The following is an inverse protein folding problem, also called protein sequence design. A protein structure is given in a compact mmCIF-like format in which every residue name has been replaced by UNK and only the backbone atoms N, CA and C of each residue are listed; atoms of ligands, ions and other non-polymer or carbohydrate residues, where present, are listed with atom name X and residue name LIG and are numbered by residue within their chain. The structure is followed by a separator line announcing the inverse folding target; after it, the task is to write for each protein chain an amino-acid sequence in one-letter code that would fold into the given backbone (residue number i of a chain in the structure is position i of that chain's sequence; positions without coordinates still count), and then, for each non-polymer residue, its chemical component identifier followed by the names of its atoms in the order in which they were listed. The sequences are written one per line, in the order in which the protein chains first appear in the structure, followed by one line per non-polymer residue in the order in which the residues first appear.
data_IF_504298590461
#
_entry.id   IF_504298590461
#
_cell.length_a   1.000
_cell.length_b   1.000
_cell.length_c   1.000
_cell.angle_alpha   90.00
_cell.angle_beta   90.00
_cell.angle_gamma   90.00
#
_symmetry.space_group_name_H-M   'P 1'
#
loop_
_entity.id
_entity.type
_entity.pdbx_description
1 polymer ?
#
# COMPACT_ATOMS: atom_id res chain seq x y z
N UNK A 1 28.93 -2.49 24.89
CA UNK A 1 28.15 -2.75 23.50
C UNK A 1 26.80 -2.30 23.03
N UNK A 2 25.77 -1.69 24.08
CA UNK A 2 25.19 -0.51 23.76
C UNK A 2 25.59 0.90 22.97
N UNK A 3 26.84 1.16 23.13
CA UNK A 3 27.19 2.02 22.25
C UNK A 3 27.46 1.69 20.43
N UNK A 4 27.52 0.94 20.21
CA UNK A 4 27.65 0.48 19.07
C UNK A 4 26.65 0.26 18.24
N UNK A 5 25.46 -0.15 19.41
CA UNK A 5 23.96 -0.33 18.62
C UNK A 5 23.31 1.03 18.25
N UNK A 6 23.89 2.36 19.35
CA UNK A 6 23.01 3.32 19.24
C UNK A 6 23.61 3.71 18.23
N UNK A 7 25.34 3.91 17.66
CA UNK A 7 25.86 4.32 16.55
C UNK A 7 25.23 3.23 15.16
N UNK A 8 24.73 2.54 15.13
CA UNK A 8 23.67 2.00 14.06
C UNK A 8 22.49 2.70 13.75
N UNK A 9 22.14 2.59 14.73
CA UNK A 9 20.68 3.29 14.64
C UNK A 9 20.69 4.48 14.48
N UNK A 10 21.66 5.70 15.09
CA UNK A 10 21.94 6.96 14.69
C UNK A 10 22.48 7.25 13.20
N UNK A 11 22.95 5.99 12.32
CA UNK A 11 22.70 6.45 10.98
C UNK A 11 21.84 5.66 10.11
N UNK A 12 20.95 5.42 10.69
CA UNK A 12 19.72 5.28 9.51
C UNK A 12 19.38 6.70 8.75
N UNK A 13 19.30 6.81 7.51
CA UNK A 13 18.46 8.14 6.94
C UNK A 13 17.24 7.86 7.42
N UNK A 14 16.88 8.90 7.48
CA UNK A 14 14.88 8.76 7.82
C UNK A 14 14.51 8.02 7.09
N UNK A 15 13.00 7.92 7.56
CA UNK A 15 12.20 7.23 6.59
C UNK A 15 12.28 7.99 5.61
N UNK A 16 12.67 7.38 4.33
CA UNK A 16 13.23 7.44 2.47
C UNK A 16 11.35 7.45 1.90
N UNK A 17 11.16 8.90 1.47
CA UNK A 17 9.85 8.83 0.49
C UNK A 17 9.51 7.61 -0.34
N UNK A 18 8.27 7.80 -0.41
CA UNK A 18 7.81 6.33 -1.53
C UNK A 18 8.26 6.90 -2.65
N UNK A 19 9.20 5.98 -2.87
CA UNK A 19 9.82 5.81 -4.32
C UNK A 19 8.87 5.23 -5.33
N UNK A 20 8.88 5.87 -6.73
CA UNK A 20 8.17 5.29 -7.53
C UNK A 20 8.36 4.19 -8.18
N UNK A 21 7.99 3.13 -8.73
CA UNK A 21 8.35 2.44 -9.38
C UNK A 21 9.47 2.71 -10.38
N UNK A 22 10.30 2.16 -11.11
CA UNK A 22 11.01 2.42 -12.57
C UNK A 22 10.97 1.32 -13.18
N UNK A 23 10.61 0.73 -14.56
CA UNK A 23 10.97 -0.26 -15.72
C UNK A 23 11.98 -0.60 -15.74
N UNK A 24 12.30 -1.54 -16.57
CA UNK A 24 13.66 -1.77 -17.07
C UNK A 24 14.34 -0.93 -17.77
N UNK A 25 13.60 0.37 -18.19
CA UNK A 25 14.20 1.38 -19.02
C UNK A 25 14.55 2.36 -18.36
N UNK A 26 14.39 2.44 -17.04
CA UNK A 26 14.80 2.70 -16.28
C UNK A 26 14.01 4.30 -16.11
N UNK A 27 12.32 4.16 -16.45
CA UNK A 27 11.86 5.40 -16.47
C UNK A 27 10.65 4.93 -15.22
N UNK A 28 10.27 6.08 -14.64
CA UNK A 28 9.84 6.43 -13.52
C UNK A 28 8.24 5.99 -13.63
N UNK A 29 7.78 4.89 -12.71
CA UNK A 29 5.90 4.75 -13.28
C UNK A 29 5.23 5.87 -12.85
N UNK A 30 3.97 6.18 -13.22
CA UNK A 30 2.90 6.58 -12.81
C UNK A 30 2.27 5.60 -11.38
N UNK A 31 1.37 6.03 -10.19
CA UNK A 31 0.92 4.84 -9.57
C UNK A 31 -0.04 3.85 -10.17
N UNK A 32 -0.49 4.19 -11.32
CA UNK A 32 -1.40 3.40 -12.25
C UNK A 32 -0.45 2.21 -13.19
N UNK A 33 0.37 2.54 -13.79
CA UNK A 33 1.41 1.81 -14.51
C UNK A 33 2.24 1.21 -13.63
N UNK A 34 2.35 1.41 -11.84
CA UNK A 34 2.88 0.58 -11.08
C UNK A 34 2.22 -0.32 -10.78
N UNK A 35 1.15 0.01 -10.44
CA UNK A 35 -0.20 -1.08 -10.03
C UNK A 35 -0.26 -2.22 -11.24
N UNK A 36 -0.36 -1.65 -12.59
CA UNK A 36 -0.22 -2.47 -13.49
C UNK A 36 0.30 -3.70 -14.03
N UNK A 37 2.15 -2.86 -13.52
CA UNK A 37 3.37 -3.48 -13.98
C UNK A 37 3.60 -4.63 -12.45
N UNK A 38 3.36 -4.76 -11.40
CA UNK A 38 2.84 -5.34 -10.17
C UNK A 38 1.82 -6.60 -10.39
N UNK A 39 0.63 -6.14 -11.01
CA UNK A 39 -0.12 -6.97 -11.52
C UNK A 39 0.31 -8.43 -11.98
N UNK A 40 1.03 -7.77 -13.48
CA UNK A 40 1.60 -8.82 -13.96
C UNK A 40 2.51 -9.72 -14.25
N UNK A 41 3.54 -8.86 -12.50
CA UNK A 41 4.55 -9.61 -12.32
C UNK A 41 4.28 -10.49 -11.58
N UNK A 42 3.05 -10.04 -10.21
CA UNK A 42 2.69 -11.35 -9.75
C UNK A 42 1.68 -12.19 -9.99
N UNK A 43 0.87 -12.08 -10.79
CA UNK A 43 -0.35 -12.56 -11.25
C UNK A 43 -0.34 -13.11 -12.97
N UNK A 44 0.96 -13.04 -13.77
CA UNK A 44 0.91 -13.38 -15.05
C UNK A 44 0.08 -14.17 -15.59
N UNK A 45 -0.38 -15.13 -15.15
CA UNK A 45 -1.74 -16.23 -15.37
C UNK A 45 -3.22 -15.57 -15.31
N UNK A 46 -2.88 -14.55 -15.09
CA UNK A 46 -4.92 -13.90 -14.45
C UNK A 46 -5.16 -13.52 -15.99
N UNK A 47 -6.20 -14.33 -16.25
CA UNK A 47 -6.80 -14.37 -17.60
C UNK A 47 -8.41 -14.48 -17.37
N UNK A 48 -9.28 -13.59 -18.29
CA UNK A 48 -10.71 -13.78 -18.06
C UNK A 48 -11.31 -15.08 -18.17
N UNK A 49 -9.95 -15.67 -19.59
CA UNK A 49 -10.64 -16.87 -19.79
C UNK A 49 -10.77 -18.14 -19.11
N UNK A 50 -9.93 -18.48 -17.80
CA UNK A 50 -9.88 -18.81 -16.70
C UNK A 50 -10.20 -18.55 -15.11
N UNK A 51 -11.16 -17.57 -15.11
CA UNK A 51 -11.82 -17.30 -14.49
C UNK A 51 -12.91 -17.81 -13.97
N UNK A 52 -12.97 -18.82 -12.55
CA UNK A 52 -14.32 -19.56 -12.18
C UNK A 52 -15.64 -18.56 -11.95
N UNK A 53 -16.75 -18.77 -11.72
CA UNK A 53 -18.05 -17.72 -12.02
C UNK A 53 -17.84 -16.62 -10.51
N UNK A 54 -17.19 -17.10 -10.32
CA UNK A 54 -16.86 -16.15 -8.58
C UNK A 54 -15.82 -14.98 -9.19
N UNK A 55 -14.63 -15.16 -9.83
CA UNK A 55 -14.26 -14.46 -9.91
C UNK A 55 -14.40 -13.69 -11.10
N UNK A 56 -15.06 -14.14 -12.08
CA UNK A 56 -16.17 -13.19 -13.01
C UNK A 56 -16.94 -12.18 -12.24
N UNK A 57 -17.69 -12.75 -11.36
CA UNK A 57 -18.78 -11.70 -10.43
C UNK A 57 -17.60 -10.77 -9.52
N UNK A 58 -16.87 -10.76 -9.48
CA UNK A 58 -15.61 -9.81 -8.60
C UNK A 58 -15.50 -8.66 -9.56
N UNK A 59 -14.36 -9.28 -10.70
CA UNK A 59 -14.15 -8.24 -11.50
C UNK A 59 -15.29 -7.52 -12.56
N UNK A 60 -16.13 -7.78 -12.45
CA UNK A 60 -17.12 -7.24 -13.12
C UNK A 60 -17.38 -6.20 -11.79
N UNK A 61 -17.24 -6.72 -10.91
CA UNK A 61 -18.04 -5.95 -9.68
C UNK A 61 -17.24 -4.41 -9.56
N UNK A 62 -15.90 -4.78 -9.58
CA UNK A 62 -14.20 -3.59 -9.73
C UNK A 62 -14.39 -3.24 -10.70
N UNK A 63 -14.84 -3.65 -12.05
CA UNK A 63 -14.99 -2.65 -13.15
C UNK A 63 -15.89 -2.03 -13.61
N UNK A 64 -17.15 -2.25 -12.99
CA UNK A 64 -18.35 -1.27 -12.96
C UNK A 64 -18.59 -0.89 -12.14
N UNK A 65 -17.90 -0.33 -11.52
CA UNK A 65 -17.76 0.82 -9.89
C UNK A 65 -16.81 1.59 -10.42
N UNK A 66 -17.29 2.99 -10.62
CA UNK A 66 -16.65 4.20 -10.44
C UNK A 66 -15.97 4.47 -8.94
N UNK A 67 -14.92 4.55 -8.88
CA UNK A 67 -14.09 4.42 -7.42
C UNK A 67 -14.97 5.13 -6.30
N UNK A 68 -15.29 6.53 -6.58
CA UNK A 68 -16.67 6.70 -5.71
C UNK A 68 -17.87 6.11 -5.61
N UNK A 69 -18.12 4.72 -5.69
CA UNK A 69 -19.27 4.05 -4.99
C UNK A 69 -18.50 2.68 -4.50
N UNK A 70 -17.27 3.03 -3.86
CA UNK A 70 -16.73 2.65 -3.16
C UNK A 70 -16.87 3.65 -1.58
N UNK A 71 -17.47 4.25 -1.59
CA UNK A 71 -18.00 5.20 -0.22
C UNK A 71 -17.71 3.98 0.89
N UNK A 72 -17.44 4.01 2.13
CA UNK A 72 -17.92 3.34 3.10
C UNK A 72 -19.55 3.73 3.27
N UNK A 73 -19.83 2.51 4.26
CA UNK A 73 -20.90 2.78 4.90
C UNK A 73 -20.99 3.92 5.43
N UNK A 74 -22.67 4.79 5.84
CA UNK A 74 -22.40 6.17 6.63
C UNK A 74 -22.05 5.54 8.24
N UNK A 75 -22.16 4.29 8.59
CA UNK A 75 -21.78 3.53 9.93
C UNK A 75 -19.98 3.35 10.08
N UNK A 76 -19.45 3.30 8.79
CA UNK A 76 -18.16 3.46 8.63
C UNK A 76 -17.34 4.57 7.84
N UNK A 77 -17.28 5.44 8.32
CA UNK A 77 -16.88 7.03 7.77
C UNK A 77 -15.70 6.96 7.53
N UNK A 78 -15.05 7.44 6.65
CA UNK A 78 -13.44 7.67 5.88
C UNK A 78 -12.70 8.19 7.44
N UNK A 79 -11.43 7.90 6.92
CA UNK A 79 -10.31 9.01 8.40
C UNK A 79 -10.69 10.30 7.97
N UNK A 80 -10.66 10.73 8.65
CA UNK A 80 -10.46 12.40 8.83
C UNK A 80 -8.84 12.38 9.25
N UNK A 81 -8.20 13.76 8.81
CA UNK A 81 -7.29 14.37 8.47
C UNK A 81 -7.08 14.57 10.22
N UNK A 82 -7.87 14.92 10.92
CA UNK A 82 -7.64 15.34 12.32
C UNK A 82 -7.34 14.28 13.53
N UNK A 83 -8.42 13.03 13.38
CA UNK A 83 -7.82 11.11 13.76
C UNK A 83 -6.54 10.90 13.04
N UNK A 84 -6.10 10.92 11.98
CA UNK A 84 -4.89 10.65 11.50
C UNK A 84 -3.56 11.70 12.59
N UNK A 85 -3.77 12.89 12.52
CA UNK A 85 -2.83 14.07 13.01
C UNK A 85 -2.80 13.51 14.63
N UNK A 86 -4.28 13.13 15.17
CA UNK A 86 -4.27 12.53 17.03
C UNK A 86 -3.42 11.08 17.04
N UNK A 87 -3.41 10.28 15.78
CA UNK A 87 -2.69 9.59 16.10
C UNK A 87 -1.79 9.02 15.90
N UNK A 88 -1.06 9.87 15.18
CA UNK A 88 0.41 10.11 14.69
C UNK A 88 1.22 10.89 16.12
N UNK A 89 0.26 11.66 17.12
CA UNK A 89 0.79 11.89 18.31
C UNK A 89 0.82 11.20 19.58
N UNK A 90 0.24 10.23 19.42
CA UNK A 90 0.04 9.36 20.43
C UNK A 90 0.72 7.97 19.86
N UNK A 91 1.33 7.48 18.56
CA UNK A 91 2.12 6.63 18.41
C UNK A 91 3.71 7.30 19.16
N UNK A 92 3.82 6.11 20.49
CA UNK A 92 4.89 6.73 20.88
C UNK A 92 6.52 6.08 20.01
N UNK A 93 7.37 6.86 19.77
CA UNK A 93 8.47 7.28 18.64
C UNK A 93 9.40 5.82 19.60
N UNK A 94 9.47 5.70 21.01
CA UNK A 94 10.29 4.57 20.91
C UNK A 94 9.51 3.06 21.48
N UNK A 95 8.36 2.71 21.00
CA UNK A 95 7.68 1.47 21.38
C UNK A 95 8.18 0.85 19.74
N UNK A 96 8.38 -0.41 20.34
CA UNK A 96 9.07 -1.56 19.28
C UNK A 96 8.24 -1.80 17.72
N UNK A 97 8.53 -1.79 17.15
CA UNK A 97 7.10 -2.06 15.86
C UNK A 97 6.65 -3.46 16.12
N UNK A 98 5.58 -3.82 15.74
CA UNK A 98 4.68 -5.18 16.41
C UNK A 98 5.15 -6.37 15.32
N UNK A 99 4.85 -7.65 15.64
CA UNK A 99 5.14 -8.44 14.58
C UNK A 99 4.57 -8.32 13.47
N UNK A 100 4.79 -8.54 11.95
CA UNK A 100 4.57 -8.49 10.80
C UNK A 100 3.49 -10.11 10.90
N UNK A 101 2.24 -10.13 10.60
CA UNK A 101 1.56 -11.47 10.40
C UNK A 101 1.37 -12.04 9.38
#
# INVERSE_FOLDING_TARGET
MWDKIYRVIRNKKGILPDTLLRNSEGKTLTPHESAKLLAYTFYPDDSVSTDMPFHIRTRERIEDKPVEGLRLSEDDPPFTMVELKAVLRELNPKKAPGQTA
#
